data_IF_003605578640
#
_entry.id   IF_003605578640
#
_cell.length_a   1.000
_cell.length_b   1.000
_cell.length_c   1.000
_cell.angle_alpha   90.00
_cell.angle_beta   90.00
_cell.angle_gamma   90.00
#
_symmetry.space_group_name_H-M   'P 1'
#
loop_
_entity.id
_entity.type
_entity.pdbx_description
1 polymer ?
#
# COMPACT_ATOMS: atom_id res chain seq x y z
N UNK A 1 8.98 1.18 19.47
CA UNK A 1 8.78 -0.31 19.59
C UNK A 1 7.08 -0.48 20.30
N UNK A 2 6.40 -0.99 19.59
CA UNK A 2 4.88 -1.33 20.10
C UNK A 2 4.88 -1.92 20.78
N UNK A 3 4.57 -1.71 22.34
CA UNK A 3 4.79 -2.32 23.52
C UNK A 3 3.58 -3.51 23.60
N UNK A 4 3.16 -4.49 22.98
CA UNK A 4 2.31 -5.38 23.33
C UNK A 4 3.43 -7.09 23.07
N UNK A 5 2.68 -7.82 24.07
CA UNK A 5 3.27 -8.77 24.66
C UNK A 5 3.12 -9.64 23.42
N UNK A 6 1.77 -9.84 22.54
CA UNK A 6 1.38 -10.80 21.70
C UNK A 6 0.73 -9.89 20.36
N UNK A 7 1.67 -9.95 19.18
CA UNK A 7 1.00 -9.18 17.79
C UNK A 7 0.30 -10.01 17.20
N UNK A 8 -1.21 -10.34 17.19
CA UNK A 8 -1.58 -11.50 16.18
C UNK A 8 -1.57 -11.12 14.82
N UNK A 9 -1.97 -11.53 13.94
CA UNK A 9 -1.76 -11.41 12.29
C UNK A 9 -2.93 -10.74 11.75
N UNK A 10 -4.32 -10.86 12.45
CA UNK A 10 -5.27 -9.87 12.47
C UNK A 10 -4.97 -8.44 12.70
N UNK A 11 -4.10 -8.12 13.71
CA UNK A 11 -4.42 -6.83 14.52
C UNK A 11 -4.14 -5.71 13.41
N UNK A 12 -4.64 -4.47 13.37
CA UNK A 12 -4.70 -3.29 13.02
C UNK A 12 -3.67 -2.83 13.52
N UNK A 13 -3.00 -2.11 12.45
CA UNK A 13 -1.35 -1.79 12.85
C UNK A 13 -1.59 -0.20 13.80
N UNK A 14 -2.58 0.25 13.34
CA UNK A 14 -3.42 1.90 14.00
C UNK A 14 -3.69 1.56 15.10
N UNK A 15 -4.68 0.13 14.98
CA UNK A 15 -5.16 0.21 16.50
C UNK A 15 -4.59 -0.12 17.44
N UNK A 16 -3.33 -0.96 17.15
CA UNK A 16 -2.06 -1.15 18.07
C UNK A 16 -1.01 0.31 18.86
N UNK A 17 -1.96 1.16 17.86
CA UNK A 17 -1.11 2.61 18.22
C UNK A 17 -0.03 3.11 17.41
N UNK A 18 0.45 2.47 16.41
CA UNK A 18 0.81 2.39 14.78
C UNK A 18 0.54 4.18 14.30
N UNK A 19 1.57 4.78 14.26
CA UNK A 19 1.40 5.87 13.20
C UNK A 19 2.48 6.17 12.32
N UNK A 20 1.82 7.11 11.28
CA UNK A 20 2.36 7.49 10.05
C UNK A 20 4.01 7.20 10.10
N UNK A 21 4.90 7.83 11.06
CA UNK A 21 5.98 7.85 11.19
C UNK A 21 6.44 6.27 11.80
N UNK A 22 6.08 5.15 12.23
CA UNK A 22 6.05 3.98 12.40
C UNK A 22 5.93 3.12 10.86
N UNK A 23 4.84 4.02 9.94
CA UNK A 23 4.69 3.23 8.99
C UNK A 23 5.53 3.28 7.97
N UNK A 24 5.70 4.62 7.80
CA UNK A 24 7.50 4.99 6.98
C UNK A 24 8.42 3.93 7.59
N UNK A 25 8.82 3.37 8.69
CA UNK A 25 10.17 2.98 9.08
C UNK A 25 10.24 1.67 8.78
N UNK A 26 8.77 0.85 8.87
CA UNK A 26 7.86 -0.74 8.36
C UNK A 26 8.25 -0.58 7.00
N UNK A 27 7.98 0.30 6.54
CA UNK A 27 7.93 0.48 4.39
C UNK A 27 9.23 0.15 4.47
N UNK A 28 10.20 1.16 4.67
CA UNK A 28 11.68 1.05 4.24
C UNK A 28 12.31 -0.26 4.38
N UNK A 29 11.82 -0.74 5.78
CA UNK A 29 12.98 -1.82 6.40
C UNK A 29 11.95 -3.34 5.81
N UNK A 30 10.60 -3.22 5.14
CA UNK A 30 9.80 -4.88 4.66
C UNK A 30 10.29 -4.56 3.19
N UNK A 31 10.43 -2.98 1.69
CA UNK A 31 10.96 -3.13 0.86
C UNK A 31 12.41 -3.75 0.98
N UNK A 32 13.63 -3.97 1.80
CA UNK A 32 14.32 -4.01 2.53
C UNK A 32 14.59 -5.75 2.81
N UNK A 33 13.92 -5.85 3.27
CA UNK A 33 13.43 -7.70 3.72
C UNK A 33 12.78 -8.75 2.61
N UNK A 34 11.81 -8.17 1.80
CA UNK A 34 11.00 -8.74 0.47
C UNK A 34 11.64 -8.82 -0.45
N UNK A 35 12.50 -7.20 -0.71
CA UNK A 35 13.86 -7.69 -1.67
C UNK A 35 12.77 -7.02 -3.31
N UNK A 36 11.38 -6.03 -2.77
CA UNK A 36 10.90 -5.16 -3.87
C UNK A 36 10.23 -4.78 -3.26
N UNK A 37 9.99 -3.48 -4.30
CA UNK A 37 8.84 -2.27 -4.29
C UNK A 37 7.84 -2.47 -3.77
N UNK A 38 7.38 -1.60 -2.82
CA UNK A 38 5.91 -1.53 -2.13
C UNK A 38 5.02 -0.20 -1.93
N UNK A 39 4.44 -0.28 -2.63
CA UNK A 39 4.00 1.04 -2.38
C UNK A 39 3.34 1.24 -1.32
N UNK A 40 3.69 2.73 -0.47
CA UNK A 40 3.17 3.08 1.15
C UNK A 40 2.05 2.98 1.25
N UNK A 41 0.75 3.32 0.09
CA UNK A 41 -0.57 3.20 0.13
C UNK A 41 -0.94 1.60 0.36
N UNK A 42 -0.31 0.50 -0.08
CA UNK A 42 -0.37 -0.71 0.45
C UNK A 42 -0.71 -1.20 1.36
N UNK A 43 0.10 -0.63 2.46
CA UNK A 43 0.07 -0.99 3.81
C UNK A 43 -0.99 -0.08 4.37
N UNK A 44 -1.59 1.03 3.72
CA UNK A 44 -2.75 1.65 4.65
C UNK A 44 -3.96 1.20 3.60
N UNK A 45 -4.10 0.38 2.65
CA UNK A 45 -5.50 -0.59 2.58
C UNK A 45 -5.15 -1.55 3.03
N UNK A 46 -4.18 -2.48 3.08
CA UNK A 46 -4.03 -3.57 4.47
C UNK A 46 -3.03 -3.60 5.42
N UNK A 47 -3.70 -3.04 6.33
CA UNK A 47 -3.11 -2.37 7.81
C UNK A 47 -2.54 -4.00 8.57
N UNK A 48 -3.16 -4.89 8.10
CA UNK A 48 -2.93 -6.57 8.80
C UNK A 48 -2.38 -7.04 8.50
N UNK A 49 -1.01 -7.78 9.20
CA UNK A 49 -0.50 -9.09 8.72
C UNK A 49 -1.05 -9.64 7.69
N UNK A 50 -1.43 -10.40 8.05
CA UNK A 50 -2.44 -11.50 6.93
C UNK A 50 -2.92 -10.41 5.72
N UNK A 51 -3.72 -9.48 5.45
CA UNK A 51 -3.81 -8.85 4.81
C UNK A 51 -2.68 -8.68 3.48
N UNK A 52 -1.88 -7.67 4.24
CA UNK A 52 -1.01 -7.49 3.43
C UNK A 52 -0.08 -8.76 2.86
N UNK A 53 0.11 -9.74 3.67
CA UNK A 53 1.07 -10.87 3.02
C UNK A 53 0.44 -11.72 2.11
N UNK A 54 -1.01 -11.87 1.88
CA UNK A 54 -2.34 -12.31 1.33
C UNK A 54 -2.01 -10.74 -0.18
N UNK A 55 -1.96 -9.93 -0.18
CA UNK A 55 -1.90 -9.15 -1.06
C UNK A 55 -0.23 -9.48 -1.88
N UNK A 56 0.44 -9.79 -1.12
CA UNK A 56 2.04 -9.56 -1.45
C UNK A 56 2.03 -11.09 -2.19
N UNK A 57 1.52 -12.39 -0.98
CA UNK A 57 2.03 -13.39 -1.94
C UNK A 57 0.94 -13.79 -2.97
N UNK A 58 -0.41 -13.01 -3.38
CA UNK A 58 -1.22 -13.39 -4.15
C UNK A 58 -0.36 -13.62 -5.76
N UNK A 59 0.60 -13.47 -5.79
CA UNK A 59 1.40 -13.22 -7.16
C UNK A 59 1.35 -11.55 -7.45
N UNK A 60 1.82 -10.60 -6.34
CA UNK A 60 1.73 -9.42 -6.40
C UNK A 60 2.50 -8.54 -7.28
N UNK A 61 2.11 -7.84 -8.48
CA UNK A 61 2.62 -7.62 -9.58
C UNK A 61 3.49 -7.01 -8.79
N UNK A 62 5.07 -6.64 -9.57
CA UNK A 62 5.85 -5.92 -8.94
C UNK A 62 5.36 -4.18 -9.14
N UNK A 63 5.10 -3.33 -8.12
CA UNK A 63 4.68 -2.60 -8.42
C UNK A 63 5.62 -1.50 -9.10
N UNK A 64 5.39 -1.53 -10.40
CA UNK A 64 6.33 -0.58 -11.06
C UNK A 64 5.64 0.79 -10.92
N UNK A 65 6.53 1.61 -10.62
CA UNK A 65 6.59 2.88 -10.38
C UNK A 65 6.17 3.91 -11.23
N UNK A 66 6.29 3.34 -12.74
CA UNK A 66 5.93 3.96 -14.20
C UNK A 66 4.30 3.41 -14.58
N UNK A 67 4.18 2.50 -14.04
CA UNK A 67 2.80 1.63 -14.20
C UNK A 67 1.78 2.67 -13.37
N UNK A 68 2.09 3.41 -11.91
CA UNK A 68 1.22 4.09 -11.23
C UNK A 68 1.08 5.72 -11.78
N UNK A 69 2.85 5.92 -12.31
CA UNK A 69 2.43 6.71 -13.40
C UNK A 69 1.43 6.77 -14.08
N UNK A 70 1.59 5.98 -15.13
CA UNK A 70 0.71 5.78 -16.07
C UNK A 70 -0.70 5.16 -15.83
N UNK A 71 -1.07 5.04 -15.05
CA UNK A 71 -2.73 5.09 -14.06
C UNK A 71 -2.93 6.44 -13.60
N UNK A 72 -2.37 7.16 -13.17
CA UNK A 72 -2.33 8.19 -12.87
C UNK A 72 -2.67 9.26 -13.73
N UNK A 73 -2.14 9.49 -14.86
CA UNK A 73 -2.02 10.07 -16.14
C UNK A 73 -3.68 9.69 -16.96
N UNK A 74 -3.53 8.00 -17.08
CA UNK A 74 -4.85 7.49 -17.80
C UNK A 74 -6.33 8.02 -16.97
N UNK A 75 -6.09 7.93 -15.63
CA UNK A 75 -7.43 8.48 -14.63
C UNK A 75 -7.92 9.58 -15.42
N UNK A 76 -6.72 10.73 -15.42
CA UNK A 76 -6.98 12.02 -15.78
C UNK A 76 -7.86 12.50 -16.91
N UNK A 77 -7.14 11.46 -17.68
CA UNK A 77 -7.49 11.45 -19.57
C UNK A 77 -8.99 11.45 -20.11
N UNK A 78 -9.29 10.27 -19.35
CA UNK A 78 -11.01 9.12 -18.95
C UNK A 78 -11.99 10.61 -18.70
N UNK A 79 -11.76 11.71 -17.64
CA UNK A 79 -12.29 12.16 -17.42
C UNK A 79 -12.16 13.41 -17.61
N UNK A 80 -11.83 13.51 -18.91
CA UNK A 80 -11.67 14.69 -19.40
C UNK A 80 -12.78 14.41 -20.65
N UNK A 81 -12.72 13.41 -21.27
CA UNK A 81 -13.15 12.92 -22.87
C UNK A 81 -15.03 12.50 -21.79
N UNK A 82 -15.36 12.70 -20.39
CA UNK A 82 -17.27 12.84 -20.32
C UNK A 82 -17.42 13.64 -20.23
N UNK A 83 -16.32 15.04 -19.77
CA UNK A 83 -16.84 16.41 -20.42
C UNK A 83 -17.50 16.67 -21.83
N UNK A 84 -16.78 16.29 -22.58
CA UNK A 84 -16.77 17.14 -24.28
C UNK A 84 -17.93 16.35 -24.62
N UNK A 85 -18.51 15.30 -24.43
CA UNK A 85 -19.78 14.90 -25.03
C UNK A 85 -21.18 15.08 -24.54
N UNK A 86 -21.01 16.25 -23.60
CA UNK A 86 -22.69 16.57 -23.31
C UNK A 86 -22.59 18.13 -24.54
N UNK A 87 -21.87 18.47 -24.88
CA UNK A 87 -21.99 19.91 -25.95
C UNK A 87 -22.84 19.93 -26.80
#
# INVERSE_FOLDING_TARGET
>A
MLGFAEVGVEHNFFELGGTSVNMVQLHNRLEVEVGREIAIVELFEHPTIRALAEHLGGGGEDFSLEESRQQAASRKAAQRQRRQRRG
#
